data_IF_367483744953
#
_entry.id   IF_367483744953
#
_cell.length_a   1.000
_cell.length_b   1.000
_cell.length_c   1.000
_cell.angle_alpha   90.00
_cell.angle_beta   90.00
_cell.angle_gamma   90.00
#
_symmetry.space_group_name_H-M   'P 1'
#
loop_
_entity.id
_entity.type
_entity.pdbx_description
1 polymer ?
#
# COMPACT_ATOMS: atom_id res chain seq x y z
N UNK A 1 4.51 -78.21 -38.58
CA UNK A 1 3.47 -78.35 -39.33
C UNK A 1 2.76 -77.10 -39.73
N UNK A 2 2.61 -77.37 -41.16
CA UNK A 2 1.56 -76.06 -42.10
C UNK A 2 0.96 -74.74 -41.65
N UNK A 3 1.54 -73.52 -41.70
CA UNK A 3 1.02 -73.48 -43.15
C UNK A 3 -0.09 -72.76 -43.27
N UNK A 4 -0.67 -71.23 -43.08
CA UNK A 4 -1.42 -70.55 -44.03
C UNK A 4 -1.49 -68.98 -43.54
N UNK A 5 -0.50 -68.56 -44.76
CA UNK A 5 -1.26 -67.65 -45.72
C UNK A 5 -1.87 -66.14 -45.11
N UNK A 6 -1.19 -64.92 -45.97
CA UNK A 6 -1.52 -63.31 -45.65
C UNK A 6 -2.76 -63.50 -46.40
N UNK A 7 -3.19 -62.06 -45.89
CA UNK A 7 -4.39 -61.14 -46.85
C UNK A 7 -4.07 -59.75 -46.11
N UNK A 8 -3.53 -58.97 -46.91
CA UNK A 8 -3.76 -57.30 -46.38
C UNK A 8 -5.04 -57.10 -46.56
N UNK A 9 -5.92 -56.35 -45.69
CA UNK A 9 -6.86 -55.58 -45.90
C UNK A 9 -6.78 -54.36 -45.15
N UNK A 10 -6.64 -53.19 -45.72
CA UNK A 10 -6.31 -51.44 -44.98
C UNK A 10 -7.89 -51.47 -44.38
N UNK A 11 -7.75 -50.61 -43.04
CA UNK A 11 -8.37 -50.20 -42.60
C UNK A 11 -8.08 -48.80 -41.70
N UNK A 12 -8.10 -47.81 -42.70
CA UNK A 12 -8.34 -46.24 -42.58
C UNK A 12 -7.57 -45.78 -40.50
N UNK A 13 -6.95 -44.37 -40.88
CA UNK A 13 -6.97 -43.71 -39.50
C UNK A 13 -7.86 -42.98 -38.78
N UNK A 14 -8.00 -43.24 -37.98
CA UNK A 14 -9.24 -42.37 -37.32
C UNK A 14 -8.66 -40.94 -37.66
N UNK A 15 -9.64 -39.84 -38.35
CA UNK A 15 -9.33 -38.82 -38.27
C UNK A 15 -9.33 -37.73 -37.27
N UNK A 16 -8.21 -36.60 -37.35
CA UNK A 16 -8.27 -35.41 -36.58
C UNK A 16 -9.54 -35.19 -35.89
N UNK A 17 -10.48 -35.35 -34.80
CA UNK A 17 -11.61 -34.61 -34.58
C UNK A 17 -10.65 -33.04 -34.48
N UNK A 18 -10.52 -32.22 -35.26
CA UNK A 18 -10.56 -30.85 -35.29
C UNK A 18 -12.14 -30.16 -33.82
N UNK A 19 -11.41 -30.62 -32.39
CA UNK A 19 -12.52 -29.73 -31.59
C UNK A 19 -12.64 -28.33 -31.69
N UNK A 20 -13.15 -27.81 -32.39
CA UNK A 20 -13.33 -26.53 -32.02
C UNK A 20 -13.75 -25.95 -30.97
N UNK A 21 -12.83 -25.92 -29.94
CA UNK A 21 -12.98 -24.65 -28.90
C UNK A 21 -14.63 -24.13 -29.29
N UNK A 22 -15.34 -24.36 -28.55
CA UNK A 22 -16.92 -23.86 -28.24
C UNK A 22 -16.32 -22.73 -28.08
N UNK A 23 -17.03 -21.15 -28.69
CA UNK A 23 -17.30 -19.72 -28.02
C UNK A 23 -17.54 -20.29 -26.92
N UNK A 24 -17.31 -19.58 -25.71
CA UNK A 24 -17.74 -19.90 -24.11
C UNK A 24 -18.33 -18.40 -24.48
N UNK A 25 -19.27 -18.18 -24.51
CA UNK A 25 -20.22 -17.00 -24.20
C UNK A 25 -19.35 -16.02 -23.30
N UNK A 26 -18.69 -15.07 -23.60
CA UNK A 26 -18.51 -14.28 -22.20
C UNK A 26 -19.39 -14.17 -21.00
N UNK A 27 -19.74 -14.93 -20.13
CA UNK A 27 -20.16 -14.10 -18.97
C UNK A 27 -19.52 -13.32 -18.39
N UNK A 28 -20.36 -12.00 -18.62
CA UNK A 28 -20.17 -10.86 -18.02
C UNK A 28 -20.28 -11.20 -16.45
N UNK A 29 -19.23 -11.60 -15.91
CA UNK A 29 -19.02 -12.00 -14.61
C UNK A 29 -18.67 -10.14 -14.30
N UNK A 30 -19.22 -9.30 -13.54
CA UNK A 30 -18.65 -8.12 -12.40
C UNK A 30 -17.52 -8.63 -11.93
N UNK A 31 -16.76 -7.67 -11.94
CA UNK A 31 -15.71 -7.45 -11.13
C UNK A 31 -15.47 -8.21 -9.73
N UNK A 32 -14.84 -8.50 -8.99
CA UNK A 32 -14.60 -9.24 -7.90
C UNK A 32 -13.93 -8.20 -7.10
N UNK A 33 -14.90 -7.70 -5.97
CA UNK A 33 -14.91 -6.56 -5.23
C UNK A 33 -13.86 -6.57 -4.26
N UNK A 34 -12.76 -6.21 -4.50
CA UNK A 34 -11.08 -6.35 -3.25
C UNK A 34 -11.83 -5.49 -2.06
N UNK A 35 -11.90 -6.11 -1.01
CA UNK A 35 -12.99 -5.58 0.13
C UNK A 35 -11.68 -5.14 0.89
N UNK A 36 -10.89 -4.00 0.96
CA UNK A 36 -10.09 -3.39 1.76
C UNK A 36 -10.36 -3.12 3.43
N UNK A 37 -11.35 -3.01 3.59
CA UNK A 37 -11.85 -2.70 4.75
C UNK A 37 -11.95 -4.02 5.50
N UNK A 38 -12.22 -5.28 5.13
CA UNK A 38 -12.33 -6.75 5.95
C UNK A 38 -10.88 -6.70 5.30
N UNK A 39 -9.67 -6.62 4.54
CA UNK A 39 -8.33 -6.99 4.71
C UNK A 39 -8.05 -6.38 5.86
N UNK A 40 -8.09 -4.70 5.93
CA UNK A 40 -7.78 -4.60 7.17
C UNK A 40 -7.44 -4.63 8.52
N UNK A 41 -9.09 -5.33 8.50
CA UNK A 41 -9.33 -5.87 9.85
C UNK A 41 -8.60 -7.37 9.99
N UNK A 42 -8.47 -8.03 8.88
CA UNK A 42 -8.15 -9.40 9.12
C UNK A 42 -6.44 -9.07 9.49
N UNK A 43 -5.67 -8.08 8.92
CA UNK A 43 -4.42 -7.72 9.45
C UNK A 43 -4.36 -6.95 10.98
N UNK A 44 -5.12 -5.94 11.45
CA UNK A 44 -5.61 -5.64 12.68
C UNK A 44 -5.60 -6.49 13.63
N UNK A 45 -6.47 -7.49 14.00
CA UNK A 45 -6.30 -9.06 14.43
C UNK A 45 -4.79 -9.70 14.58
N UNK A 46 -4.52 -9.63 13.28
CA UNK A 46 -3.19 -10.43 13.50
C UNK A 46 -2.01 -9.32 14.00
N UNK A 47 -1.96 -8.21 13.98
CA UNK A 47 -1.49 -7.14 14.51
C UNK A 47 -1.38 -6.97 16.01
N UNK A 48 -2.54 -7.68 16.93
CA UNK A 48 -3.02 -7.52 17.96
C UNK A 48 -2.64 -8.45 18.44
N UNK A 49 -2.41 -10.29 17.64
CA UNK A 49 -1.70 -11.15 18.16
C UNK A 49 -0.52 -11.01 18.39
N UNK A 50 0.51 -10.44 17.68
CA UNK A 50 1.48 -10.25 17.61
C UNK A 50 2.55 -9.18 18.85
N UNK A 51 1.20 -7.96 18.70
CA UNK A 51 1.65 -7.22 19.72
C UNK A 51 1.28 -7.74 21.57
N UNK A 52 -0.14 -8.72 21.33
CA UNK A 52 -0.15 -9.17 22.98
C UNK A 52 1.06 -10.59 23.13
N UNK A 53 1.80 -10.65 22.03
CA UNK A 53 2.79 -11.79 22.31
C UNK A 53 4.03 -11.18 22.68
N UNK A 54 4.41 -9.95 22.04
CA UNK A 54 5.21 -8.94 22.50
C UNK A 54 5.42 -8.60 23.49
N UNK A 55 4.06 -7.96 24.21
CA UNK A 55 4.12 -7.71 25.91
C UNK A 55 3.80 -8.90 26.75
N UNK A 56 3.53 -9.68 26.59
CA UNK A 56 3.98 -10.74 27.18
C UNK A 56 4.96 -11.53 27.45
N UNK A 57 6.11 -11.52 26.18
CA UNK A 57 7.18 -11.36 26.26
C UNK A 57 7.82 -10.56 27.44
N UNK A 58 7.39 -9.51 28.19
CA UNK A 58 7.68 -8.51 29.22
C UNK A 58 8.19 -7.27 28.55
N UNK A 59 7.68 -7.40 26.87
CA UNK A 59 8.63 -5.86 26.19
C UNK A 59 7.39 -4.82 26.50
N UNK A 60 7.78 -3.40 26.01
CA UNK A 60 6.82 -2.21 26.60
C UNK A 60 5.76 -2.48 25.20
N UNK A 61 4.80 -2.19 25.22
CA UNK A 61 3.99 -1.67 23.97
C UNK A 61 4.53 -0.80 23.08
N UNK A 62 4.37 -1.02 21.49
CA UNK A 62 4.76 0.01 21.00
C UNK A 62 3.92 1.06 20.93
N UNK A 63 4.27 2.60 21.43
CA UNK A 63 4.27 4.20 20.81
C UNK A 63 4.25 4.77 19.58
N UNK A 64 2.86 5.47 19.18
CA UNK A 64 2.82 6.19 18.25
C UNK A 64 2.44 7.29 18.37
N UNK A 65 3.06 8.33 18.10
CA UNK A 65 2.68 9.74 18.46
C UNK A 65 2.17 10.97 16.99
N UNK A 66 1.58 11.17 17.29
CA UNK A 66 0.73 12.29 15.69
C UNK A 66 0.59 13.50 16.46
N UNK A 67 1.50 14.21 15.44
CA UNK A 67 1.36 15.30 15.61
C UNK A 67 0.33 16.28 14.34
N UNK A 68 -0.52 16.91 14.61
CA UNK A 68 -1.82 17.99 14.25
C UNK A 68 -1.41 19.17 14.24
N UNK A 69 -0.92 19.50 12.68
CA UNK A 69 -0.76 20.97 13.36
C UNK A 69 -2.23 22.12 12.39
N UNK A 70 -3.17 22.96 13.04
CA UNK A 70 -4.23 23.45 12.91
C UNK A 70 -5.67 23.07 13.00
N UNK A 71 -6.44 23.34 12.49
CA UNK A 71 -8.00 22.84 12.93
C UNK A 71 -8.76 22.22 11.70
N UNK A 72 -8.37 21.67 10.91
CA UNK A 72 -9.10 21.42 9.58
C UNK A 72 -9.82 19.79 10.05
N UNK A 73 -11.34 20.36 9.74
CA UNK A 73 -11.80 18.86 10.07
C UNK A 73 -11.59 17.80 9.30
N UNK A 74 -11.24 17.33 8.17
CA UNK A 74 -11.02 16.37 7.61
C UNK A 74 -9.71 15.48 8.26
N UNK A 75 -8.99 16.19 8.79
CA UNK A 75 -7.33 16.13 9.40
C UNK A 75 -7.79 15.34 10.63
N UNK A 76 -8.53 16.44 11.19
CA UNK A 76 -9.22 15.45 12.68
C UNK A 76 -9.62 14.31 12.51
N UNK A 77 -10.55 14.03 11.59
CA UNK A 77 -11.20 12.83 11.19
C UNK A 77 -10.57 11.63 10.88
N UNK A 78 -9.72 11.68 10.16
CA UNK A 78 -8.61 11.39 9.93
C UNK A 78 -7.15 10.83 10.36
N UNK A 79 -7.02 11.44 11.21
CA UNK A 79 -5.88 11.54 12.41
C UNK A 79 -6.84 10.32 14.28
N UNK A 80 -8.36 10.91 14.24
CA UNK A 80 -8.92 10.16 14.67
C UNK A 80 -9.19 9.12 14.43
N UNK A 81 -9.33 8.29 13.23
CA UNK A 81 -8.75 7.02 12.66
C UNK A 81 -8.30 6.42 12.94
N UNK A 82 -6.92 6.82 12.71
CA UNK A 82 -5.48 6.11 12.84
C UNK A 82 -5.43 5.78 14.34
N UNK A 83 -5.72 6.72 15.50
CA UNK A 83 -5.43 6.77 16.85
C UNK A 83 -6.71 5.53 17.00
N UNK A 84 -7.72 5.57 16.73
CA UNK A 84 -8.51 4.61 17.16
C UNK A 84 -7.72 3.12 16.81
N UNK A 85 -7.47 2.75 15.17
CA UNK A 85 -7.47 1.56 14.98
C UNK A 85 -5.87 1.02 15.94
N UNK A 86 -4.98 2.17 16.36
CA UNK A 86 -3.74 1.95 16.82
C UNK A 86 -4.31 1.58 18.18
N UNK A 87 -4.94 2.03 18.81
CA UNK A 87 -5.67 1.84 20.24
C UNK A 87 -6.10 0.00 20.24
N UNK A 88 -7.08 -0.18 19.13
CA UNK A 88 -7.66 -1.44 18.79
C UNK A 88 -6.73 -2.57 18.89
N UNK A 89 -5.56 -2.41 18.05
CA UNK A 89 -4.24 -3.02 18.34
C UNK A 89 -3.54 -3.86 19.33
N UNK A 90 -4.04 -2.56 20.35
CA UNK A 90 -2.64 -2.93 21.21
C UNK A 90 -1.63 -1.64 21.50
N UNK A 91 -1.35 -0.70 20.53
CA UNK A 91 -0.51 0.47 20.60
C UNK A 91 -0.74 1.68 21.15
N UNK A 92 -0.01 2.06 22.23
CA UNK A 92 -0.45 2.96 22.45
C UNK A 92 -0.33 4.27 21.61
N UNK A 93 -0.98 5.33 21.73
CA UNK A 93 -1.42 6.57 20.75
C UNK A 93 -1.68 7.68 21.80
N UNK A 94 -0.71 8.69 21.22
CA UNK A 94 -1.29 10.29 21.55
C UNK A 94 -1.15 11.24 20.35
N UNK A 95 -1.87 12.33 20.25
CA UNK A 95 -2.01 13.14 19.43
C UNK A 95 -2.02 14.65 20.31
N UNK A 96 -0.60 15.61 19.65
CA UNK A 96 -0.15 16.54 19.88
C UNK A 96 -0.63 17.65 18.90
N UNK A 97 -1.76 18.71 19.55
CA UNK A 97 -2.30 19.73 18.40
C UNK A 97 -1.58 20.48 18.92
N UNK A 98 -1.18 21.17 18.17
CA UNK A 98 -0.59 22.38 17.29
C UNK A 98 -1.24 23.12 16.77
N UNK A 99 -1.61 24.68 17.35
CA UNK A 99 -1.69 25.82 16.94
C UNK A 99 -1.81 26.30 15.02
N UNK A 100 -2.18 26.27 14.55
CA UNK A 100 -1.71 26.77 12.47
C UNK A 100 -1.44 28.19 12.58
N UNK A 101 -0.56 28.48 13.78
CA UNK A 101 -0.02 30.24 13.72
C UNK A 101 1.16 29.64 14.36
N UNK A 102 1.98 28.01 14.41
CA UNK A 102 3.05 27.79 15.04
C UNK A 102 3.63 27.83 14.01
N UNK A 103 5.22 28.52 14.25
CA UNK A 103 6.86 28.55 13.78
C UNK A 103 7.24 27.39 13.48
N UNK A 104 7.40 26.78 12.22
CA UNK A 104 7.96 25.51 12.19
C UNK A 104 9.38 25.79 12.61
N UNK A 105 10.12 26.31 13.08
CA UNK A 105 10.70 25.86 13.93
C UNK A 105 10.29 25.27 15.10
N UNK A 106 9.34 25.92 15.78
CA UNK A 106 9.02 25.06 16.88
C UNK A 106 8.36 23.84 16.79
N UNK A 107 7.75 23.46 15.48
CA UNK A 107 7.21 21.83 15.13
C UNK A 107 8.26 20.84 15.01
N UNK A 108 9.19 21.63 14.17
CA UNK A 108 11.21 20.94 13.91
C UNK A 108 11.31 20.75 15.45
N UNK A 109 11.39 21.88 16.85
CA UNK A 109 11.97 21.13 17.95
C UNK A 109 10.81 20.01 18.77
N UNK A 110 9.99 20.07 18.44
CA UNK A 110 8.84 18.96 18.83
C UNK A 110 8.95 17.39 18.56
N UNK A 111 9.28 17.58 17.29
CA UNK A 111 9.91 16.86 16.19
C UNK A 111 11.15 15.98 17.05
N UNK A 112 11.93 17.08 17.34
CA UNK A 112 13.29 16.59 17.72
C UNK A 112 13.44 16.16 19.62
N UNK A 113 12.50 16.39 19.99
CA UNK A 113 12.01 16.18 21.17
C UNK A 113 11.49 14.72 21.13
N UNK A 114 10.62 14.26 19.87
CA UNK A 114 10.03 12.77 20.23
C UNK A 114 11.11 12.16 18.91
N UNK A 115 12.10 12.02 18.52
CA UNK A 115 13.15 11.76 18.03
C UNK A 115 13.90 11.05 19.02
N UNK A 116 14.05 11.97 20.34
CA UNK A 116 15.30 11.80 21.48
C UNK A 116 14.30 10.98 22.74
N UNK A 117 13.06 10.80 22.78
CA UNK A 117 12.21 10.04 23.52
C UNK A 117 12.47 8.59 23.46
N UNK A 118 12.75 7.71 24.14
CA UNK A 118 13.52 6.38 23.86
C UNK A 118 12.30 5.36 23.95
N UNK A 119 10.85 6.54 24.80
CA UNK A 119 9.61 5.58 24.64
C UNK A 119 8.60 5.54 23.67
N UNK A 120 8.81 6.67 22.57
CA UNK A 120 8.40 7.06 20.93
C UNK A 120 8.88 6.06 20.19
N UNK A 121 7.83 5.00 19.55
CA UNK A 121 8.42 4.27 18.16
C UNK A 121 8.07 5.08 16.70
N UNK A 122 6.65 5.04 16.89
CA UNK A 122 6.59 5.89 15.87
C UNK A 122 6.30 7.33 15.65
N UNK A 123 6.49 8.09 15.10
CA UNK A 123 6.20 9.81 14.49
C UNK A 123 5.26 9.83 13.31
N UNK A 124 4.19 10.65 13.31
CA UNK A 124 3.40 11.29 12.68
C UNK A 124 3.04 12.42 12.14
N UNK A 125 3.48 12.92 11.21
CA UNK A 125 3.00 14.35 10.83
C UNK A 125 1.97 14.01 9.98
N UNK A 126 0.64 15.00 10.65
CA UNK A 126 -0.66 14.52 9.90
C UNK A 126 -0.38 16.12 8.56
N UNK A 127 -0.26 15.50 7.21
CA UNK A 127 -0.52 16.73 6.26
C UNK A 127 -2.07 16.54 5.91
N UNK A 128 -1.94 17.59 4.65
CA UNK A 128 -1.15 19.07 4.60
C UNK A 128 -1.26 19.81 5.45
N UNK A 129 0.38 20.19 5.58
CA UNK A 129 0.69 21.47 6.67
C UNK A 129 0.49 23.27 5.94
N UNK A 130 0.20 24.26 6.91
CA UNK A 130 0.36 25.69 6.67
C UNK A 130 0.57 25.77 5.45
N UNK A 131 0.76 26.61 4.52
CA UNK A 131 1.27 26.67 3.37
C UNK A 131 2.81 27.53 3.37
N UNK A 132 2.67 28.10 4.63
CA UNK A 132 3.61 28.95 5.31
C UNK A 132 4.91 27.30 4.98
N UNK A 133 4.72 26.01 5.43
CA UNK A 133 5.91 25.24 5.92
C UNK A 133 5.81 24.48 4.88
N UNK A 134 7.15 23.83 4.64
CA UNK A 134 8.13 22.62 3.93
C UNK A 134 7.69 21.55 4.86
N UNK A 135 6.35 21.15 3.99
CA UNK A 135 6.71 19.29 4.12
C UNK A 135 7.34 18.68 4.25
N UNK A 136 8.46 19.08 3.44
CA UNK A 136 9.38 18.22 3.35
C UNK A 136 10.60 18.13 4.26
N UNK A 137 10.74 19.39 4.48
CA UNK A 137 11.75 19.41 5.48
C UNK A 137 11.05 18.86 6.60
N UNK A 138 9.82 18.95 7.07
CA UNK A 138 9.07 18.52 8.50
C UNK A 138 9.32 17.15 8.05
N UNK A 139 9.02 16.24 6.81
CA UNK A 139 9.16 15.06 7.19
C UNK A 139 10.38 14.21 7.24
N UNK A 140 11.56 15.12 6.60
CA UNK A 140 13.01 14.92 6.69
C UNK A 140 13.15 15.38 8.36
N UNK A 141 12.80 15.71 9.40
CA UNK A 141 13.20 16.10 10.64
C UNK A 141 13.05 15.00 11.64
N UNK A 142 11.97 14.03 11.04
CA UNK A 142 11.68 12.41 12.03
C UNK A 142 12.48 11.38 10.90
N UNK A 143 13.69 11.19 12.50
CA UNK A 143 14.71 10.03 12.13
C UNK A 143 13.89 8.48 11.58
N UNK A 144 14.71 8.08 10.14
CA UNK A 144 14.17 6.88 9.57
C UNK A 144 13.19 5.88 10.41
N UNK A 145 13.74 5.34 11.48
CA UNK A 145 13.56 4.33 12.53
C UNK A 145 11.99 4.64 13.28
N UNK A 146 12.23 6.30 12.89
CA UNK A 146 10.48 6.42 14.11
C UNK A 146 9.70 6.77 12.40
N UNK A 147 9.43 7.28 11.50
CA UNK A 147 9.22 7.73 10.21
C UNK A 147 8.08 6.41 9.73
N UNK A 148 6.93 6.33 10.91
CA UNK A 148 6.12 5.09 10.44
C UNK A 148 5.30 5.46 8.79
N UNK A 149 5.22 6.64 8.37
CA UNK A 149 4.87 7.12 6.93
C UNK A 149 5.71 6.56 5.87
N UNK A 150 7.13 6.09 6.55
CA UNK A 150 7.93 6.07 5.42
C UNK A 150 8.52 7.06 4.46
N UNK A 151 8.17 8.54 5.04
CA UNK A 151 8.60 9.55 3.91
C UNK A 151 9.88 9.98 3.83
N UNK A 152 10.82 9.76 4.94
CA UNK A 152 11.75 10.42 5.23
C UNK A 152 12.94 9.84 3.76
N UNK A 153 13.74 10.49 3.58
CA UNK A 153 14.46 9.97 2.16
C UNK A 153 15.69 8.60 2.20
N UNK A 154 15.75 8.49 3.66
CA UNK A 154 16.68 6.87 3.70
C UNK A 154 15.86 5.79 3.74
N UNK A 155 14.58 6.33 4.24
CA UNK A 155 13.49 5.01 4.09
C UNK A 155 13.31 4.36 2.57
N UNK A 156 12.90 5.84 1.69
CA UNK A 156 12.67 5.73 0.29
C UNK A 156 14.32 5.20 -0.41
N UNK A 157 15.40 5.76 -0.30
CA UNK A 157 16.41 5.59 -0.29
C UNK A 157 16.84 3.71 -0.67
N UNK A 158 16.69 3.15 0.76
CA UNK A 158 16.83 2.12 0.87
C UNK A 158 15.66 1.31 0.05
N UNK A 159 13.90 1.84 0.00
CA UNK A 159 13.29 1.14 -1.00
C UNK A 159 14.02 1.15 -2.34
N UNK A 160 14.33 1.87 -2.72
CA UNK A 160 14.84 1.82 -4.52
C UNK A 160 15.66 0.98 -4.55
N UNK A 161 16.96 0.79 -3.16
CA UNK A 161 17.50 0.16 -3.61
C UNK A 161 17.04 -1.66 -2.94
N UNK A 162 16.23 -2.00 -2.85
CA UNK A 162 15.81 -3.05 -2.31
C UNK A 162 15.89 -3.54 -0.86
N UNK A 163 16.76 -2.91 -0.32
CA UNK A 163 16.75 -2.58 1.40
C UNK A 163 15.42 -3.35 2.21
N UNK A 164 15.39 -3.55 3.26
CA UNK A 164 14.74 -3.55 4.58
C UNK A 164 14.88 -2.12 5.04
N UNK A 165 13.52 -1.05 5.02
CA UNK A 165 13.09 -0.68 5.89
C UNK A 165 11.66 0.15 5.87
N UNK A 166 11.53 1.23 6.51
CA UNK A 166 10.27 1.24 6.66
C UNK A 166 9.38 1.94 5.34
N UNK A 167 8.27 1.51 4.97
CA UNK A 167 8.16 1.50 3.28
C UNK A 167 6.94 2.00 3.57
N UNK A 168 6.76 3.29 2.38
CA UNK A 168 4.87 3.95 2.54
C UNK A 168 3.44 2.88 2.37
N UNK A 169 2.94 3.66 3.46
CA UNK A 169 1.97 2.97 3.98
C UNK A 169 1.24 2.44 2.98
N UNK A 170 0.95 3.23 2.15
CA UNK A 170 0.00 3.09 1.27
C UNK A 170 0.81 2.27 0.07
N UNK A 171 2.23 2.34 -0.18
CA UNK A 171 2.88 1.30 -1.09
C UNK A 171 2.20 0.06 -0.52
N UNK A 172 2.88 -0.25 0.78
CA UNK A 172 2.38 -1.67 1.66
C UNK A 172 0.54 -1.88 1.48
N UNK A 173 0.64 -1.34 1.85
CA UNK A 173 -1.63 -1.02 1.39
C UNK A 173 -2.11 -1.99 0.13
N UNK A 174 -1.49 -1.53 -1.05
CA UNK A 174 -1.31 -1.67 -2.30
C UNK A 174 -1.04 -3.27 -2.95
N UNK A 175 0.47 -3.75 -2.07
CA UNK A 175 1.28 -4.73 -2.52
C UNK A 175 0.13 -5.50 -1.13
N UNK A 176 0.12 -5.47 -0.53
CA UNK A 176 -1.00 -5.97 0.57
C UNK A 176 -2.34 -7.10 -0.13
N UNK A 177 -2.79 -5.88 -0.85
CA UNK A 177 -4.71 -5.85 -1.81
C UNK A 177 -4.04 -6.62 -2.46
N UNK A 178 -2.98 -6.66 -3.53
CA UNK A 178 -2.32 -7.78 -4.66
C UNK A 178 -2.28 -8.68 -3.57
N UNK A 179 -1.74 -9.17 -3.03
CA UNK A 179 -1.26 -10.58 -2.54
C UNK A 179 -2.42 -10.90 -1.81
N UNK A 180 -3.21 -10.79 -1.16
CA UNK A 180 -4.29 -10.69 -0.43
C UNK A 180 -5.70 -11.48 -0.93
N UNK A 181 -5.50 -10.49 -2.81
CA UNK A 181 -6.56 -11.08 -3.05
C UNK A 181 -6.02 -12.22 -4.93
N UNK A 182 -5.26 -12.71 -4.32
CA UNK A 182 -4.23 -13.76 -5.20
C UNK A 182 -4.69 -13.25 -6.89
N UNK A 183 -3.89 -12.23 -6.61
CA UNK A 183 -3.77 -11.15 -8.21
C UNK A 183 -2.22 -11.98 -8.37
N UNK A 184 -2.08 -12.70 -9.64
CA UNK A 184 -0.76 -13.27 -10.53
C UNK A 184 0.09 -11.81 -10.66
N UNK A 185 1.40 -11.52 -9.89
CA UNK A 185 1.87 -10.76 -10.35
C UNK A 185 3.61 -11.06 -11.42
N UNK A 186 3.83 -12.21 -11.07
CA UNK A 186 4.73 -12.32 -11.71
C UNK A 186 5.66 -12.44 -13.23
N UNK A 187 5.94 -11.42 -13.64
CA UNK A 187 6.36 -11.52 -15.35
C UNK A 187 5.24 -10.31 -16.08
N UNK A 188 3.95 -9.70 -15.14
CA UNK A 188 2.63 -9.52 -15.28
C UNK A 188 3.34 -8.15 -15.60
N UNK A 189 2.15 -7.37 -16.56
CA UNK A 189 2.38 -5.81 -16.38
C UNK A 189 1.70 -5.00 -15.85
N UNK A 190 2.21 -3.96 -15.23
CA UNK A 190 1.89 -3.19 -13.94
C UNK A 190 1.63 -1.78 -14.69
N UNK A 191 0.81 -0.53 -14.53
CA UNK A 191 0.72 0.55 -14.67
C UNK A 191 0.36 1.05 -13.83
N UNK A 192 1.19 2.23 -12.98
CA UNK A 192 0.61 2.79 -12.23
C UNK A 192 0.32 4.28 -12.67
N UNK A 193 -0.56 4.76 -12.28
CA UNK A 193 -1.36 6.20 -13.12
C UNK A 193 -1.00 7.22 -11.96
N UNK A 194 0.00 7.82 -11.58
CA UNK A 194 0.09 8.74 -10.73
C UNK A 194 1.80 8.72 -10.36
N UNK A 195 2.64 9.81 -9.93
CA UNK A 195 3.69 10.08 -9.99
C UNK A 195 4.45 11.10 -8.56
N UNK A 196 3.75 11.23 -7.57
CA UNK A 196 3.48 11.78 -5.96
C UNK A 196 4.67 10.77 -5.61
N UNK A 197 6.26 11.16 -4.42
CA UNK A 197 7.04 10.54 -3.94
C UNK A 197 6.83 10.06 -3.25
N UNK A 198 5.62 10.18 -2.53
CA UNK A 198 4.88 9.39 -1.26
C UNK A 198 4.19 8.31 -1.59
N UNK A 199 3.64 8.12 -2.59
CA UNK A 199 2.47 7.31 -3.20
C UNK A 199 2.61 6.56 -4.52
N UNK A 200 2.77 7.55 -5.59
CA UNK A 200 2.59 7.14 -7.01
C UNK A 200 4.21 6.18 -6.94
N UNK A 201 5.01 6.63 -7.16
CA UNK A 201 6.68 6.46 -6.90
C UNK A 201 6.99 5.26 -6.01
N UNK A 202 6.50 4.77 -5.11
CA UNK A 202 6.97 3.87 -4.18
C UNK A 202 6.05 2.84 -4.42
N UNK A 203 4.48 2.69 -4.80
CA UNK A 203 4.25 1.42 -5.47
C UNK A 203 4.54 1.21 -6.53
N UNK A 204 5.14 2.09 -7.61
CA UNK A 204 5.90 1.13 -8.81
C UNK A 204 7.06 0.75 -8.44
N UNK A 205 8.02 1.03 -6.99
CA UNK A 205 9.30 0.53 -6.83
C UNK A 205 8.65 -0.63 -5.98
N UNK A 206 7.73 -1.22 -5.09
CA UNK A 206 6.91 -2.38 -4.51
C UNK A 206 6.36 -3.38 -5.45
N UNK A 207 5.99 -2.70 -6.50
CA UNK A 207 5.41 -3.52 -8.11
C UNK A 207 6.70 -3.91 -8.72
N UNK A 208 7.75 -3.54 -8.69
CA UNK A 208 8.40 -3.46 -9.99
C UNK A 208 9.81 -4.27 -9.45
N UNK A 209 10.00 -4.35 -8.34
CA UNK A 209 11.45 -5.48 -7.77
C UNK A 209 11.12 -6.62 -7.42
N UNK A 210 12.32 -7.08 -7.11
CA UNK A 210 12.28 -8.73 -6.89
C UNK A 210 11.54 -9.26 -5.77
N UNK A 211 10.70 -10.54 -5.86
CA UNK A 211 9.82 -10.84 -4.68
C UNK A 211 10.70 -11.45 -3.78
N UNK A 212 11.49 -11.83 -4.02
CA UNK A 212 12.80 -12.67 -3.26
C UNK A 212 13.92 -11.53 -2.68
N UNK A 213 13.49 -10.62 -2.54
CA UNK A 213 14.68 -9.02 -1.98
C UNK A 213 14.14 -8.85 -0.67
N UNK A 214 14.56 -8.11 0.15
CA UNK A 214 14.26 -7.69 1.04
C UNK A 214 12.71 -6.96 1.56
N UNK A 215 12.56 -6.16 0.69
CA UNK A 215 11.08 -5.71 0.29
C UNK A 215 9.88 -6.70 0.38
N UNK A 216 10.38 -7.60 -0.57
CA UNK A 216 9.28 -8.96 -1.11
C UNK A 216 8.40 -8.31 -2.10
N UNK A 217 8.68 -7.58 -3.13
CA UNK A 217 8.23 -7.07 -4.51
C UNK A 217 7.70 -8.18 -5.10
N UNK A 218 6.84 -7.56 -6.22
CA UNK A 218 5.95 -8.36 -6.86
C UNK A 218 6.44 -8.77 -8.50
N UNK A 219 7.88 -8.80 -8.31
CA UNK A 219 8.32 -8.84 -10.10
C UNK A 219 7.59 -8.79 -11.37
N UNK A 220 6.55 -7.17 -11.01
CA UNK A 220 5.94 -6.83 -12.12
C UNK A 220 6.71 -5.46 -13.37
N UNK A 221 6.60 -6.08 -14.58
CA UNK A 221 6.60 -5.13 -15.59
C UNK A 221 6.09 -3.70 -15.35
N UNK A 222 6.88 -2.80 -14.66
CA UNK A 222 5.75 -1.76 -14.66
C UNK A 222 6.23 -0.50 -15.09
N UNK A 223 5.01 0.35 -15.66
CA UNK A 223 5.28 1.43 -16.05
C UNK A 223 4.28 2.79 -15.43
N UNK A 224 5.31 3.94 -15.35
CA UNK A 224 4.81 5.32 -14.49
C UNK A 224 3.76 5.99 -15.33
N UNK A 225 2.82 6.52 -15.39
CA UNK A 225 1.85 7.45 -15.94
C UNK A 225 1.77 8.43 -15.03
N UNK A 226 1.01 9.71 -15.74
CA UNK A 226 0.76 10.72 -14.89
C UNK A 226 -0.46 11.15 -15.29
N UNK A 227 -1.32 12.45 -15.20
CA UNK A 227 -2.60 13.03 -15.75
C UNK A 227 -2.22 13.72 -16.96
N UNK A 228 -0.74 13.77 -16.88
CA UNK A 228 -0.56 14.43 -18.07
C UNK A 228 0.08 13.68 -19.62
N UNK A 229 0.35 12.66 -19.08
CA UNK A 229 0.39 11.39 -19.99
C UNK A 229 -0.74 11.30 -21.03
N UNK A 230 -0.31 11.63 -22.68
CA UNK A 230 -1.85 11.77 -23.34
C UNK A 230 -2.75 10.47 -23.32
N UNK A 231 -3.85 11.20 -23.48
CA UNK A 231 -4.96 10.27 -23.25
C UNK A 231 -4.90 8.86 -24.39
N UNK A 232 -4.67 8.92 -25.42
CA UNK A 232 -4.26 8.11 -26.30
C UNK A 232 -3.29 7.32 -26.02
N UNK A 233 -2.02 7.49 -25.26
CA UNK A 233 -1.10 6.73 -24.49
C UNK A 233 -1.22 5.98 -23.61
N UNK A 234 -2.11 6.80 -22.41
CA UNK A 234 -2.66 6.55 -21.14
C UNK A 234 -3.37 5.00 -21.62
N UNK A 235 -4.20 5.13 -22.41
CA UNK A 235 -5.15 4.47 -22.72
C UNK A 235 -5.02 2.77 -23.41
N UNK A 236 -3.59 3.45 -24.29
CA UNK A 236 -2.63 2.25 -24.42
C UNK A 236 -1.76 1.38 -23.87
N UNK A 237 -1.54 2.21 -22.81
CA UNK A 237 -0.39 1.31 -21.67
C UNK A 237 -1.29 0.54 -20.37
N UNK A 238 -2.54 1.55 -20.14
CA UNK A 238 -3.60 0.53 -19.18
C UNK A 238 -4.03 -0.63 -19.50
N UNK A 239 -4.76 -0.40 -20.94
CA UNK A 239 -5.35 -1.46 -21.49
C UNK A 239 -4.53 -2.88 -22.13
N UNK A 240 -3.28 -2.73 -21.87
CA UNK A 240 -2.61 -4.01 -21.82
C UNK A 240 -1.93 -4.63 -20.45
N UNK A 241 -1.89 -3.70 -19.23
CA UNK A 241 -1.63 -4.22 -17.80
C UNK A 241 -2.53 -4.90 -17.61
N UNK A 242 -2.12 -5.83 -16.58
CA UNK A 242 -2.76 -6.88 -15.73
C UNK A 242 -3.32 -6.20 -14.52
N UNK A 243 -2.29 -5.01 -13.72
CA UNK A 243 -2.63 -4.46 -12.85
C UNK A 243 -2.48 -2.90 -13.27
N UNK A 244 -3.94 -2.13 -12.32
CA UNK A 244 -3.71 -0.41 -13.23
C UNK A 244 -3.71 -0.13 -11.29
N UNK A 245 -3.19 0.51 -10.98
CA UNK A 245 -2.96 1.59 -9.62
C UNK A 245 -2.94 2.99 -10.32
N UNK A 246 -4.49 3.55 -9.29
CA UNK A 246 -4.53 4.66 -10.47
C UNK A 246 -4.41 5.74 -8.61
N UNK A 247 -3.78 6.65 -8.81
CA UNK A 247 -3.21 7.74 -7.33
C UNK A 247 -2.69 9.09 -8.28
N UNK A 248 -3.67 9.49 -9.02
CA UNK A 248 -3.87 10.61 -9.68
C UNK A 248 -4.32 12.30 -9.30
N UNK A 249 -5.35 11.70 -8.25
CA UNK A 249 -6.21 12.86 -7.74
C UNK A 249 -6.82 13.27 -9.08
N UNK A 250 -7.51 12.65 -9.67
CA UNK A 250 -8.53 13.31 -10.90
C UNK A 250 -9.34 12.32 -11.20
N UNK A 251 -10.59 12.19 -10.63
CA UNK A 251 -11.90 11.80 -10.59
C UNK A 251 -12.22 11.36 -11.74
N UNK A 252 -12.42 9.80 -11.93
CA UNK A 252 -13.08 9.37 -13.16
C UNK A 252 -11.94 9.18 -14.58
N UNK A 253 -10.97 9.58 -13.94
CA UNK A 253 -9.42 9.82 -14.95
C UNK A 253 -9.79 8.24 -15.95
N UNK A 254 -10.16 7.20 -15.30
CA UNK A 254 -9.75 5.81 -16.22
C UNK A 254 -11.33 5.23 -16.23
N UNK A 255 -11.59 4.99 -17.18
CA UNK A 255 -12.71 4.27 -17.80
C UNK A 255 -12.69 2.88 -18.18
N UNK A 256 -13.81 2.57 -18.34
CA UNK A 256 -13.60 0.77 -19.04
C UNK A 256 -13.11 0.84 -20.11
N UNK A 257 -13.00 1.98 -21.46
CA UNK A 257 -12.26 1.52 -22.44
C UNK A 257 -10.78 1.36 -22.22
N UNK A 258 -10.10 1.94 -20.84
CA UNK A 258 -8.86 1.48 -20.79
C UNK A 258 -8.38 0.30 -20.29
N UNK A 259 -9.06 -0.66 -19.58
CA UNK A 259 -9.04 -1.49 -18.64
C UNK A 259 -9.22 -3.20 -19.84
N UNK A 260 -8.16 -3.57 -19.50
CA UNK A 260 -7.64 -4.87 -20.28
C UNK A 260 -8.95 -5.68 -19.26
N UNK A 261 -9.82 -6.84 -20.05
CA UNK A 261 -10.80 -7.48 -19.59
C UNK A 261 -10.08 -8.38 -18.94
N UNK A 262 -10.11 -8.67 -17.56
CA UNK A 262 -10.04 -9.17 -15.91
C UNK A 262 -8.33 -8.97 -15.39
N UNK A 263 -8.78 -7.42 -16.20
CA UNK A 263 -7.65 -7.01 -14.72
C UNK A 263 -7.73 -6.59 -14.00
N UNK A 264 -6.77 -6.49 -12.59
CA UNK A 264 -6.86 -5.59 -11.26
C UNK A 264 -6.76 -4.17 -11.35
N UNK A 265 -7.98 -3.46 -10.86
CA UNK A 265 -7.63 -2.17 -10.62
C UNK A 265 -7.92 -1.67 -9.15
N UNK A 266 -6.89 -1.35 -8.95
CA UNK A 266 -6.62 -0.39 -7.81
C UNK A 266 -6.54 0.84 -7.53
N UNK A 267 -7.48 1.56 -6.83
CA UNK A 267 -8.15 3.10 -6.94
C UNK A 267 -7.71 3.46 -5.62
N UNK A 268 -6.55 4.44 -5.79
CA UNK A 268 -6.19 4.82 -4.45
C UNK A 268 -6.43 6.09 -4.62
N UNK A 269 -6.79 6.95 -5.28
CA UNK A 269 -7.66 8.64 -5.78
C UNK A 269 -8.84 8.47 -4.31
N UNK A 270 -9.03 9.75 -3.65
CA UNK A 270 -9.65 10.14 -3.04
C UNK A 270 -10.14 11.24 -2.68
N UNK A 271 -10.84 11.86 -3.54
CA UNK A 271 -11.24 13.37 -3.76
C UNK A 271 -12.80 13.57 -3.07
N UNK A 272 -12.73 14.49 -2.90
CA UNK A 272 -13.59 15.35 -1.98
C UNK A 272 -14.67 15.96 -2.75
N UNK A 273 -15.53 15.23 -3.04
CA UNK A 273 -16.69 16.23 -4.31
C UNK A 273 -18.22 16.56 -3.37
N UNK A 274 -18.33 17.84 -3.92
CA UNK A 274 -19.59 18.33 -3.57
C UNK A 274 -21.04 17.40 -4.13
N UNK A 275 -22.17 16.91 -3.78
CA UNK A 275 -23.51 16.58 -4.32
C UNK A 275 -24.29 16.53 -4.66
N UNK A 276 -24.88 17.06 -5.73
CA UNK A 276 -26.50 17.57 -6.32
C UNK A 276 -27.06 18.54 -4.71
N UNK A 277 -27.42 17.24 -3.89
CA UNK A 277 -28.05 17.22 -2.44
C UNK A 277 -27.29 18.50 -2.34
N UNK A 278 -25.95 18.84 -2.00
CA UNK A 278 -25.02 19.71 -1.02
C UNK A 278 -24.16 18.85 -0.06
N UNK A 279 -24.39 17.77 0.21
CA UNK A 279 -23.29 17.17 0.77
C UNK A 279 -21.98 16.65 0.05
N UNK A 280 -21.28 15.58 0.48
CA UNK A 280 -19.94 14.98 -0.18
C UNK A 280 -20.06 13.95 0.05
N UNK A 281 -19.37 13.86 -1.07
CA UNK A 281 -19.21 12.08 -1.09
C UNK A 281 -17.55 12.41 -1.37
N UNK A 282 -17.26 10.92 -0.72
CA UNK A 282 -15.55 10.41 -1.36
C UNK A 282 -15.60 9.53 -2.40
N UNK A 283 -15.25 10.15 -3.54
CA UNK A 283 -15.12 9.45 -5.16
C UNK A 283 -13.32 9.02 -5.71
N UNK A 284 -13.32 8.08 -5.96
CA UNK A 284 -11.93 7.46 -6.27
C UNK A 284 -11.54 8.38 -8.27
N UNK A 285 -10.14 7.79 -8.76
CA UNK A 285 -9.97 8.27 -10.00
C UNK A 285 -10.69 7.62 -10.87
N UNK A 286 -11.00 6.21 -10.89
CA UNK A 286 -11.47 5.39 -11.86
C UNK A 286 -13.43 5.49 -11.76
N UNK A 287 -13.72 5.65 -13.08
CA UNK A 287 -15.34 5.42 -13.29
C UNK A 287 -15.41 3.78 -13.15
N UNK A 288 -15.67 3.93 -11.52
CA UNK A 288 -16.32 3.12 -10.94
C UNK A 288 -17.44 1.71 -11.43
N UNK A 289 -18.66 2.13 -12.08
CA UNK A 289 -19.08 1.70 -12.15
C UNK A 289 -19.18 0.91 -13.46
N UNK A 290 -18.67 1.34 -14.70
CA UNK A 290 -18.36 0.95 -16.13
C UNK A 290 -17.09 0.53 -15.83
N UNK A 291 -16.06 0.31 -15.06
CA UNK A 291 -14.83 -0.76 -14.93
C UNK A 291 -15.32 -1.87 -14.19
N UNK A 292 -16.06 -1.47 -13.48
CA UNK A 292 -16.36 -3.12 -12.53
C UNK A 292 -16.85 -3.98 -13.76
N UNK A 293 -17.59 -3.64 -14.57
CA UNK A 293 -18.36 -4.53 -15.78
C UNK A 293 -17.68 -5.52 -16.83
N UNK A 294 -15.74 -4.61 -16.58
CA UNK A 294 -14.69 -5.28 -17.41
C UNK A 294 -13.82 -5.93 -16.60
N UNK A 295 -13.06 -5.12 -15.65
CA UNK A 295 -12.12 -5.65 -14.44
C UNK A 295 -12.58 -7.42 -13.88
N UNK A 296 -11.28 -8.02 -13.82
CA UNK A 296 -11.46 -9.16 -13.09
C UNK A 296 -11.85 -8.77 -11.17
N UNK A 297 -10.99 -7.84 -11.23
CA UNK A 297 -10.75 -7.01 -9.81
C UNK A 297 -10.92 -5.80 -9.62
N UNK A 298 -11.94 -4.99 -8.61
CA UNK A 298 -12.01 -3.56 -8.85
C UNK A 298 -11.99 -3.29 -7.06
N UNK A 299 -10.81 -2.52 -6.38
CA UNK A 299 -11.22 -1.79 -5.00
C UNK A 299 -12.08 -0.73 -4.79
N UNK A 300 -13.10 -0.80 -4.31
CA UNK A 300 -14.44 0.33 -4.05
C UNK A 300 -13.62 1.74 -3.64
N UNK A 301 -14.28 2.55 -3.56
CA UNK A 301 -13.49 3.89 -2.97
C UNK A 301 -15.33 4.76 -2.48
N UNK A 302 -15.06 4.87 -0.81
CA UNK A 302 -13.94 4.73 -0.32
C UNK A 302 -14.93 3.01 0.45
N UNK A 303 -13.72 2.45 0.68
CA UNK A 303 -13.41 0.84 1.67
C UNK A 303 -12.21 0.05 1.17
N UNK A 304 -11.77 0.63 -0.14
CA UNK A 304 -10.32 -0.12 -0.57
C UNK A 304 -9.32 0.42 0.00
N UNK A 305 -8.35 0.92 -0.52
CA UNK A 305 -6.80 1.27 -0.33
C UNK A 305 -7.09 2.42 1.24
N UNK A 306 -7.86 3.16 1.64
CA UNK A 306 -8.00 4.47 2.73
C UNK A 306 -7.40 3.45 3.86
N UNK A 307 -9.03 2.40 4.23
CA UNK A 307 -8.71 1.66 5.15
C UNK A 307 -7.14 0.74 5.63
N UNK A 308 -6.69 0.11 4.25
CA UNK A 308 -5.34 -0.40 4.35
C UNK A 308 -4.17 0.33 4.55
N UNK A 309 -4.30 1.53 4.11
CA UNK A 309 -3.50 2.55 4.33
C UNK A 309 -2.88 2.46 6.23
N UNK A 310 -4.30 2.63 7.08
CA UNK A 310 -4.45 2.80 8.40
C UNK A 310 -3.69 1.63 8.83
N UNK A 311 -4.71 0.40 8.49
CA UNK A 311 -3.92 -1.18 9.36
C UNK A 311 -2.08 -1.08 9.08
N UNK A 312 -1.84 -0.52 7.43
CA UNK A 312 -0.29 -0.55 7.14
C UNK A 312 0.65 0.74 8.01
N UNK A 313 0.06 1.72 8.28
CA UNK A 313 0.81 2.69 9.30
C UNK A 313 0.94 1.55 10.68
N UNK A 314 -0.36 0.89 11.19
CA UNK A 314 -0.10 0.29 12.26
C UNK A 314 0.87 -0.81 12.43
N UNK A 315 1.23 -1.33 11.32
CA UNK A 315 1.87 -2.90 10.75
C UNK A 315 3.67 -1.72 11.09
N UNK A 316 3.82 -0.74 10.54
CA UNK A 316 4.94 0.01 10.25
C UNK A 316 5.12 0.41 11.73
N UNK A 317 4.35 1.20 12.54
CA UNK A 317 4.31 1.31 13.90
C UNK A 317 5.25 -0.07 15.10
N UNK A 318 4.57 -1.18 14.78
CA UNK A 318 4.86 -2.45 15.45
C UNK A 318 6.41 -2.88 14.89
N UNK A 319 6.53 -2.77 13.71
CA UNK A 319 8.06 -3.02 13.02
C UNK A 319 8.97 -1.98 13.44
N UNK A 320 8.93 -0.62 13.47
CA UNK A 320 9.08 0.59 14.29
C UNK A 320 10.01 0.25 15.83
N UNK A 321 8.70 -0.40 16.48
CA UNK A 321 8.87 -0.54 18.05
C UNK A 321 9.67 -1.89 18.21
N UNK A 322 9.71 -2.86 17.06
CA UNK A 322 10.83 -4.11 17.70
C UNK A 322 12.32 -3.84 16.89
N UNK A 323 12.43 -2.88 15.60
CA UNK A 323 13.69 -2.55 15.56
C UNK A 323 14.42 -1.72 16.73
N UNK A 324 13.70 -0.63 17.27
CA UNK A 324 14.26 0.18 18.32
C UNK A 324 14.71 -0.63 19.23
N UNK A 325 13.75 -1.66 19.67
CA UNK A 325 14.20 -2.01 20.70
C UNK A 325 14.88 -3.36 21.37
N UNK A 326 15.73 -3.65 19.78
CA UNK A 326 16.48 -5.16 19.47
C UNK A 326 17.45 -3.94 19.54
N UNK A 327 18.11 -2.82 18.71
CA UNK A 327 18.76 -1.75 19.12
C UNK A 327 19.46 -1.59 20.33
N UNK A 328 18.33 -0.96 21.67
CA UNK A 328 18.41 -0.62 23.17
C UNK A 328 18.84 -2.01 23.67
N UNK A 329 18.55 -2.94 22.79
CA UNK A 329 19.35 -4.41 24.15
C UNK A 329 20.73 -4.55 23.61
N UNK A 330 21.24 -4.62 22.12
CA UNK A 330 22.47 -4.18 22.03
C UNK A 330 23.50 -3.07 22.33
N UNK A 331 22.57 -2.07 22.63
CA UNK A 331 24.01 -1.16 23.74
C UNK A 331 23.62 -1.60 24.78
N UNK A 332 22.94 -1.56 25.61
CA UNK A 332 22.81 -2.03 26.66
C UNK A 332 24.03 -3.40 27.03
N UNK A 333 23.54 -4.36 26.27
CA UNK A 333 24.89 -5.44 26.31
C UNK A 333 26.25 -5.41 26.29
N UNK A 334 26.30 -3.97 24.97
CA UNK A 334 27.57 -3.51 24.81
C UNK A 334 28.22 -2.85 25.74
N UNK A 335 27.21 -1.81 26.81
CA UNK A 335 27.71 -1.65 27.40
C UNK A 335 28.34 -1.65 29.12
N UNK A 336 27.52 -2.91 28.93
CA UNK A 336 27.72 -4.14 30.48
C UNK A 336 28.89 -4.70 30.20
N UNK A 337 29.19 -4.86 28.85
CA UNK A 337 30.27 -5.93 28.57
C UNK A 337 31.72 -4.90 28.53
N UNK A 338 31.33 -3.71 28.38
CA UNK A 338 32.59 -2.41 28.76
C UNK A 338 33.22 -2.40 29.88
N UNK A 339 31.93 -2.01 30.46
CA UNK A 339 32.30 -2.03 32.16
C UNK A 339 32.78 -3.57 32.67
N UNK A 340 32.63 -4.67 32.46
CA UNK A 340 33.09 -5.92 32.53
C UNK A 340 34.58 -5.92 32.10
N UNK A 341 35.24 -4.90 31.43
CA UNK A 341 37.16 -4.75 31.37
C UNK A 341 37.50 -3.75 32.20
N UNK A 342 37.04 -3.08 33.11
CA UNK A 342 37.84 -1.92 33.87
C UNK A 342 38.14 -2.25 35.35
#
# INVERSE_FOLDING_TARGET
MFSCRSLLVAVTKPSQRFARKLHLSKCRQEARIVDGRKIAEEIQEELKLVIDTYTNAGKRRPKLVAILVGNHPSSKAYIGKKMRAAKSVGIESYTIHLGENIAQTDLLKEIDSLNRDPTVDGILVQLPLPRNMSEKEVCQAIIPKKDVDGFHLENIGNLTLDNRSIVPATALAVRELVIRSGIETFGKNAVVVGRSKHVGLPIALLLHSDGKGETGALDMTTTICHRHTPHTELEKLTKLADLVVVAAGVPGLISKEMIKPGACVIDVGITRMKTADGKYRLVGDVDYDSVKEIAGHITPVPGGVGPMTVAMLMRNTVAAAMGNQEDQTKQSVHLESSEAFV
#
